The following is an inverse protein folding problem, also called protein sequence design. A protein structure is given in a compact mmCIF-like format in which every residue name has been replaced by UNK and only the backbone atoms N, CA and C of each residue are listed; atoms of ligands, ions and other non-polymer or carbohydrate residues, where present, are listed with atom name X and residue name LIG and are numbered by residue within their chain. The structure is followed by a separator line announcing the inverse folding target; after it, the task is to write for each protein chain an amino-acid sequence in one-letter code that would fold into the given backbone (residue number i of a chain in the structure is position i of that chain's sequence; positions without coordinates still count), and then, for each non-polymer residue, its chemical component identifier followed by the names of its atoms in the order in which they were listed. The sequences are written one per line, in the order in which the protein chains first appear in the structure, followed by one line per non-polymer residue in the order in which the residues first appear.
data_IF_836531919083
#
_entry.id   IF_836531919083
#
_cell.length_a   1.000
_cell.length_b   1.000
_cell.length_c   1.000
_cell.angle_alpha   90.00
_cell.angle_beta   90.00
_cell.angle_gamma   90.00
#
_symmetry.space_group_name_H-M   'P 1'
#
loop_
_entity.id
_entity.type
_entity.pdbx_description
1 polymer ?
#
# COMPACT_ATOMS: atom_id res chain seq x y z
N UNK A 1 -15.76 5.95 20.26
CA UNK A 1 -14.70 6.05 20.86
C UNK A 1 -14.20 7.43 21.38
N UNK A 2 -14.44 7.59 22.72
CA UNK A 2 -14.23 8.73 23.10
C UNK A 2 -12.64 9.30 22.90
N UNK A 3 -12.78 10.82 23.07
CA UNK A 3 -11.21 11.77 22.92
C UNK A 3 -11.35 12.03 24.49
N UNK A 4 -10.37 11.60 24.99
CA UNK A 4 -9.68 12.00 26.68
C UNK A 4 -9.29 13.11 26.15
N UNK A 5 -9.36 13.80 27.23
CA UNK A 5 -9.01 14.96 28.14
C UNK A 5 -7.56 15.23 28.25
N UNK A 6 -6.93 14.30 27.30
CA UNK A 6 -5.27 14.19 27.45
C UNK A 6 -4.16 14.48 26.29
N UNK A 7 -5.86 15.15 25.25
CA UNK A 7 -4.88 15.81 23.92
C UNK A 7 -4.48 17.45 24.64
N UNK A 8 -3.51 17.01 23.98
CA UNK A 8 -2.23 18.84 24.48
C UNK A 8 -1.98 18.73 22.90
N UNK A 9 -2.18 20.53 22.36
CA UNK A 9 -1.64 21.09 21.54
C UNK A 9 -0.08 20.62 20.83
N UNK A 10 0.71 20.37 20.16
CA UNK A 10 1.72 19.98 20.25
C UNK A 10 2.52 21.51 19.00
N UNK A 11 3.41 21.96 19.21
CA UNK A 11 4.31 22.87 18.44
C UNK A 11 5.22 21.89 17.31
N UNK A 12 5.47 22.34 16.27
CA UNK A 12 6.12 21.59 15.56
C UNK A 12 7.28 22.52 14.94
N UNK A 13 8.59 21.68 14.98
CA UNK A 13 9.93 22.35 14.34
C UNK A 13 9.91 22.77 12.91
N UNK A 14 10.45 23.71 12.48
CA UNK A 14 10.05 24.39 10.60
C UNK A 14 10.93 23.05 9.83
N UNK A 15 11.92 22.47 10.36
CA UNK A 15 11.95 21.13 9.34
C UNK A 15 11.50 19.81 10.30
N UNK A 16 11.15 19.46 9.36
CA UNK A 16 10.03 17.59 9.88
C UNK A 16 11.29 16.41 9.66
N UNK A 17 11.21 16.04 10.64
CA UNK A 17 11.78 14.35 10.78
C UNK A 17 10.85 12.96 10.36
N UNK A 18 11.39 12.00 10.30
CA UNK A 18 10.42 10.76 9.82
C UNK A 18 9.29 10.33 10.89
N UNK A 19 9.72 10.57 12.29
CA UNK A 19 9.06 10.44 13.54
C UNK A 19 7.85 11.35 13.54
N UNK A 20 7.86 13.24 13.42
CA UNK A 20 6.88 13.85 13.27
C UNK A 20 6.02 13.34 12.02
N UNK A 21 6.19 13.50 10.75
CA UNK A 21 5.63 12.76 10.03
C UNK A 21 4.70 11.42 10.42
N UNK A 22 5.68 10.56 10.83
CA UNK A 22 4.73 8.98 10.99
C UNK A 22 3.42 9.82 12.19
N UNK A 23 3.96 10.72 12.82
CA UNK A 23 3.06 11.06 14.01
C UNK A 23 1.88 11.72 13.96
N UNK A 24 1.76 12.78 13.23
CA UNK A 24 1.17 13.54 11.94
C UNK A 24 0.14 12.49 10.81
N UNK A 25 0.95 11.62 10.15
CA UNK A 25 -0.06 10.47 9.73
C UNK A 25 -1.18 9.68 10.49
N UNK A 26 -0.64 9.23 11.59
CA UNK A 26 -1.12 8.99 12.47
C UNK A 26 -2.53 9.46 13.09
N UNK A 27 -2.35 10.61 13.38
CA UNK A 27 -3.27 11.69 13.78
C UNK A 27 -4.35 12.09 12.14
N UNK A 28 -3.80 11.81 11.02
CA UNK A 28 -4.68 12.29 9.81
C UNK A 28 -5.21 10.99 9.62
N UNK A 29 -4.76 9.29 10.08
CA UNK A 29 -5.54 8.20 10.14
C UNK A 29 -6.75 8.58 10.78
N UNK A 30 -6.10 8.20 11.90
CA UNK A 30 -7.30 8.51 13.01
C UNK A 30 -8.75 9.51 12.77
N UNK A 31 -8.24 10.61 11.97
CA UNK A 31 -9.66 11.67 12.03
C UNK A 31 -10.51 10.51 10.67
N UNK A 32 -9.40 10.06 9.46
CA UNK A 32 -10.30 9.64 8.66
C UNK A 32 -11.09 8.56 9.48
N UNK A 33 -10.58 7.94 9.91
CA UNK A 33 -11.23 6.42 10.79
C UNK A 33 -12.60 7.13 11.26
N UNK A 34 -12.26 8.03 12.39
CA UNK A 34 -13.41 8.34 12.88
C UNK A 34 -14.73 9.31 12.80
N UNK A 35 -14.30 10.23 10.81
CA UNK A 35 -15.09 10.80 10.30
C UNK A 35 -15.02 10.03 9.36
N UNK A 36 -15.17 8.94 9.10
CA UNK A 36 -15.67 7.48 7.96
C UNK A 36 -15.32 8.50 6.61
N UNK A 37 -14.39 8.58 6.32
CA UNK A 37 -13.63 9.39 5.25
C UNK A 37 -13.67 7.43 4.05
N UNK A 38 -13.39 7.73 2.80
CA UNK A 38 -13.12 6.84 2.10
C UNK A 38 -12.32 6.23 1.92
N UNK A 39 -12.34 4.09 1.53
CA UNK A 39 -11.14 3.48 1.88
C UNK A 39 -9.87 3.79 1.52
N UNK A 40 -9.97 4.56 0.15
CA UNK A 40 -8.89 4.77 -0.64
C UNK A 40 -8.34 6.17 0.21
N UNK A 41 -8.93 6.84 1.04
CA UNK A 41 -8.13 7.96 1.64
C UNK A 41 -7.25 7.51 3.19
N UNK A 42 -8.06 6.51 3.87
CA UNK A 42 -7.31 5.41 4.63
C UNK A 42 -6.39 4.68 4.35
N UNK A 43 -6.65 4.33 2.91
CA UNK A 43 -5.21 3.22 2.27
C UNK A 43 -4.05 4.38 2.17
N UNK A 44 -4.36 5.55 1.65
CA UNK A 44 -2.69 5.93 1.24
C UNK A 44 -1.95 6.76 2.61
N UNK A 45 -3.13 7.05 3.17
CA UNK A 45 -2.31 7.30 4.64
C UNK A 45 -1.68 6.08 5.31
N UNK A 46 -1.86 4.89 5.17
CA UNK A 46 -1.17 3.43 5.95
C UNK A 46 -0.07 3.71 4.92
N UNK A 47 -0.13 3.53 3.48
CA UNK A 47 0.85 3.21 2.32
C UNK A 47 2.31 4.43 2.81
N UNK A 48 1.92 5.53 3.07
CA UNK A 48 2.41 6.88 3.52
C UNK A 48 3.21 6.37 4.87
N UNK A 49 2.66 5.69 5.22
CA UNK A 49 3.06 5.34 6.87
C UNK A 49 4.38 4.19 6.89
N UNK A 50 3.68 3.28 6.00
CA UNK A 50 4.28 2.05 5.70
C UNK A 50 5.55 2.97 5.51
N UNK A 51 5.97 3.65 4.35
CA UNK A 51 7.10 4.39 3.40
C UNK A 51 7.60 5.06 4.86
N UNK A 52 7.19 6.04 5.80
CA UNK A 52 8.08 6.83 6.64
C UNK A 52 9.04 5.39 7.62
N UNK A 53 7.81 4.39 8.47
CA UNK A 53 8.69 3.19 8.51
C UNK A 53 9.81 2.52 8.13
N UNK A 54 9.84 2.59 6.54
CA UNK A 54 11.19 1.95 5.99
C UNK A 54 12.46 2.84 6.15
N UNK A 55 12.12 3.81 6.25
CA UNK A 55 12.81 5.01 6.06
C UNK A 55 13.71 5.15 7.52
N UNK A 56 12.93 4.84 8.59
CA UNK A 56 13.74 4.58 10.00
C UNK A 56 13.66 2.96 10.01
N UNK A 57 14.26 1.85 9.08
CA UNK A 57 14.40 0.48 8.71
C UNK A 57 13.31 -0.15 9.92
N UNK A 58 12.42 -0.33 10.74
CA UNK A 58 11.51 -0.33 11.06
C UNK A 58 10.18 -1.59 10.67
N UNK A 59 11.07 -2.57 10.06
CA UNK A 59 10.07 -3.62 9.29
C UNK A 59 8.78 -4.08 9.93
N UNK A 60 8.68 -4.36 10.90
CA UNK A 60 7.44 -4.75 11.61
C UNK A 60 6.20 -3.85 10.60
N UNK A 61 6.68 -2.57 11.55
CA UNK A 61 5.23 -1.45 11.18
C UNK A 61 5.33 -1.28 10.21
N UNK A 62 6.14 -1.10 8.67
CA UNK A 62 6.19 -1.22 7.89
C UNK A 62 5.38 -2.53 6.93
N UNK A 63 5.62 -3.74 7.32
CA UNK A 63 4.97 -4.95 6.82
C UNK A 63 3.26 -4.74 7.48
N UNK A 64 3.32 -4.14 8.86
CA UNK A 64 1.86 -3.37 8.89
C UNK A 64 0.91 -2.85 8.61
N UNK A 65 1.46 -1.75 8.13
CA UNK A 65 1.10 -0.51 7.60
C UNK A 65 0.97 -1.09 6.07
N UNK A 66 1.67 -2.20 5.40
CA UNK A 66 1.62 -2.34 4.01
C UNK A 66 -0.04 -3.38 3.83
N UNK A 67 -0.07 -4.32 4.82
CA UNK A 67 -0.94 -4.65 4.84
C UNK A 67 -2.43 -4.32 5.09
N UNK A 68 -1.93 -2.96 5.70
CA UNK A 68 -3.30 -2.08 5.99
C UNK A 68 -3.69 -1.09 4.90
N UNK A 69 -2.83 -0.91 3.94
CA UNK A 69 -2.98 -0.45 2.78
C UNK A 69 -3.45 -1.12 1.54
N UNK A 70 -2.91 -2.16 1.73
CA UNK A 70 -3.49 -3.01 0.73
C UNK A 70 -5.12 -3.76 0.74
N UNK A 71 -5.17 -3.92 2.10
CA UNK A 71 -6.85 -4.20 2.48
C UNK A 71 -7.53 -2.67 1.87
N UNK A 72 -7.11 -2.07 2.42
CA UNK A 72 -8.22 -0.65 1.99
C UNK A 72 -8.47 -0.01 0.18
N UNK A 73 -6.93 -0.80 -0.01
CA UNK A 73 -6.95 -0.45 -1.71
C UNK A 73 -7.90 -1.18 -2.49
N UNK A 74 -7.82 -2.68 -1.74
CA UNK A 74 -8.91 -3.84 -2.71
C UNK A 74 -10.15 -3.37 -2.58
N UNK A 75 -10.53 -2.30 -0.70
CA UNK A 75 -12.21 -2.39 -0.73
C UNK A 75 -12.15 -0.80 -1.72
N UNK A 76 -11.29 0.07 -1.81
CA UNK A 76 -11.62 1.08 -2.66
C UNK A 76 -11.58 0.93 -4.01
N UNK A 77 -11.14 -0.01 -4.64
CA UNK A 77 -10.68 -0.47 -6.23
C UNK A 77 -12.54 -1.52 -6.35
N UNK A 78 -12.74 -2.02 -4.78
CA UNK A 78 -14.36 -2.57 -5.23
C UNK A 78 -15.39 -1.18 -5.21
N UNK A 79 -15.53 -0.61 -4.66
CA UNK A 79 -16.25 0.30 -3.84
C UNK A 79 -16.69 1.54 -4.59
N UNK A 80 -14.88 2.48 -5.01
CA UNK A 80 -15.41 3.59 -5.22
C UNK A 80 -15.33 3.61 -6.86
N UNK A 81 -15.54 4.95 -7.13
CA UNK A 81 -14.69 5.37 -8.62
C UNK A 81 -13.60 5.93 -8.64
N UNK A 82 -13.00 5.46 -9.27
CA UNK A 82 -12.02 6.25 -10.20
C UNK A 82 -11.76 7.86 -11.13
N UNK A 83 -10.75 8.21 -11.13
CA UNK A 83 -9.60 8.24 -10.53
C UNK A 83 -9.53 8.35 -8.93
N UNK A 84 -8.79 7.64 -8.34
CA UNK A 84 -8.31 7.50 -6.77
C UNK A 84 -6.67 8.04 -6.85
N UNK A 85 -6.90 9.69 -5.65
CA UNK A 85 -5.38 10.44 -6.08
C UNK A 85 -4.81 10.33 -7.67
N UNK A 86 -5.26 10.37 -8.31
CA UNK A 86 -4.97 10.51 -9.68
C UNK A 86 -4.34 9.28 -10.58
N UNK A 87 -4.71 8.54 -9.89
CA UNK A 87 -4.53 6.83 -9.64
C UNK A 87 -5.79 6.32 -11.09
N UNK A 88 -5.73 5.91 -12.16
CA UNK A 88 -6.84 5.16 -13.00
C UNK A 88 -6.94 4.19 -12.08
N UNK A 89 -7.95 2.99 -12.63
CA UNK A 89 -7.99 2.07 -12.57
C UNK A 89 -6.97 0.81 -12.73
N UNK A 90 -6.09 1.06 -13.82
CA UNK A 90 -5.29 0.16 -13.85
C UNK A 90 -3.99 -0.11 -13.39
N UNK A 91 -3.47 1.92 -13.05
CA UNK A 91 -2.58 2.19 -12.36
C UNK A 91 -2.50 1.63 -10.80
N UNK A 92 -3.94 1.73 -10.06
CA UNK A 92 -4.66 1.16 -9.11
C UNK A 92 -4.65 -0.61 -8.71
N UNK A 93 -5.11 -1.23 -9.71
CA UNK A 93 -4.91 -2.41 -10.09
C UNK A 93 -3.01 -3.06 -9.98
N UNK A 94 -2.32 -2.43 -10.36
CA UNK A 94 -1.01 -2.51 -10.68
C UNK A 94 -0.25 -2.33 -8.92
N UNK A 95 -0.79 -1.51 -8.44
CA UNK A 95 -0.13 -1.29 -7.18
C UNK A 95 -0.67 -1.72 -6.13
N UNK A 96 -1.77 -2.82 -6.54
CA UNK A 96 -2.38 -3.51 -5.28
C UNK A 96 -1.97 -4.94 -5.58
N UNK A 97 -1.34 -5.07 -6.80
CA UNK A 97 -0.61 -6.35 -7.17
C UNK A 97 1.25 -6.31 -6.24
N UNK A 98 1.67 -4.91 -6.28
CA UNK A 98 2.77 -4.88 -5.75
C UNK A 98 2.38 -4.83 -4.00
N UNK A 99 1.69 -4.22 -3.84
CA UNK A 99 1.71 -4.52 -2.49
C UNK A 99 1.03 -5.94 -2.03
N UNK A 100 0.27 -6.74 -3.24
CA UNK A 100 0.93 -8.18 -2.48
C UNK A 100 1.51 -8.66 -2.37
N UNK A 101 3.03 -8.21 -3.30
CA UNK A 101 4.14 -8.93 -3.54
C UNK A 101 4.87 -8.43 -2.17
N UNK A 102 5.16 -7.20 -1.94
CA UNK A 102 5.65 -6.56 -0.80
C UNK A 102 5.55 -7.17 0.70
N UNK A 103 4.07 -7.57 0.70
CA UNK A 103 3.53 -8.52 2.02
C UNK A 103 3.66 -10.10 1.61
N UNK A 104 4.56 -10.42 0.82
CA UNK A 104 4.67 -11.42 0.79
C UNK A 104 3.79 -12.65 -0.45
N UNK A 105 2.33 -11.91 -0.54
CA UNK A 105 1.72 -12.54 -0.71
C UNK A 105 1.44 -13.05 -2.82
N UNK A 106 2.94 -13.86 -2.69
CA UNK A 106 3.06 -13.67 -4.04
C UNK A 106 2.02 -13.79 -5.21
N UNK A 107 1.28 -15.27 -4.79
CA UNK A 107 0.80 -15.90 -5.59
C UNK A 107 -0.64 -15.10 -6.88
N UNK A 108 -1.14 -14.19 -5.32
CA UNK A 108 -1.79 -12.86 -5.69
C UNK A 108 -1.62 -11.71 -6.60
N UNK A 109 -0.15 -11.52 -5.97
CA UNK A 109 0.53 -10.07 -6.72
C UNK A 109 0.74 -10.90 -8.31
N UNK A 110 0.74 -12.32 -8.78
CA UNK A 110 0.92 -12.34 -9.82
C UNK A 110 -0.38 -12.34 -11.09
N UNK A 111 -1.63 -12.91 -9.87
CA UNK A 111 -3.11 -12.56 -10.47
C UNK A 111 -3.20 -11.74 -11.08
N UNK A 112 -3.20 -10.29 -10.12
CA UNK A 112 -3.00 -8.80 -10.29
C UNK A 112 -2.29 -8.21 -11.05
N UNK A 113 -1.19 -8.33 -11.42
CA UNK A 113 -0.14 -8.17 -12.87
C UNK A 113 -0.69 -8.97 -14.05
N UNK A 114 -1.23 -10.39 -14.22
CA UNK A 114 -1.62 -10.65 -15.42
C UNK A 114 -3.09 -10.06 -15.59
N UNK A 115 -4.07 -9.64 -14.73
CA UNK A 115 -5.22 -8.87 -15.03
C UNK A 115 -4.95 -7.33 -15.59
N UNK A 116 -4.06 -6.49 -15.16
CA UNK A 116 -3.37 -5.93 -15.56
C UNK A 116 -3.34 -5.72 -17.20
N UNK A 117 -2.16 -6.49 -17.36
CA UNK A 117 -1.60 -7.29 -18.67
C UNK A 117 -2.95 -7.56 -19.73
N UNK A 118 -3.98 -8.36 -19.63
CA UNK A 118 -4.88 -8.53 -20.29
C UNK A 118 -5.84 -7.50 -20.52
N UNK A 119 -6.13 -6.01 -19.59
CA UNK A 119 -7.12 -5.18 -19.63
C UNK A 119 -6.82 -4.83 -20.60
N UNK A 120 -8.37 -4.56 -21.22
CA UNK A 120 -8.08 -3.45 -22.78
C UNK A 120 -8.21 -2.48 -22.72
N UNK A 121 -8.37 -1.65 -21.68
CA UNK A 121 -8.07 0.31 -21.62
C UNK A 121 -7.02 -0.20 -21.00
N UNK A 122 -6.29 -0.67 -20.11
CA UNK A 122 -4.72 -0.28 -19.83
C UNK A 122 -3.75 0.24 -20.97
N UNK A 123 -3.11 1.69 -20.33
CA UNK A 123 -2.07 1.87 -21.15
C UNK A 123 -1.15 1.15 -21.06
N UNK A 124 -0.09 1.22 -22.31
CA UNK A 124 1.02 0.37 -22.83
C UNK A 124 2.18 0.50 -21.62
N UNK A 125 2.39 1.86 -20.59
CA UNK A 125 3.32 1.94 -19.96
C UNK A 125 3.05 0.96 -18.29
N UNK A 126 1.52 0.90 -18.33
CA UNK A 126 1.35 0.28 -17.20
C UNK A 126 1.54 -1.22 -17.14
N UNK A 127 1.20 -1.36 -18.10
CA UNK A 127 0.97 -2.93 -19.13
C UNK A 127 2.82 -3.59 -18.68
N UNK A 128 3.76 -2.61 -19.07
CA UNK A 128 4.59 -2.69 -19.70
C UNK A 128 5.53 -3.14 -17.96
N UNK A 129 5.10 -2.54 -16.65
CA UNK A 129 5.80 -2.59 -15.43
C UNK A 129 4.97 -3.60 -15.01
N UNK A 130 3.88 -4.01 -15.57
CA UNK A 130 2.82 -5.24 -14.93
C UNK A 130 3.88 -6.20 -15.43
N UNK A 131 4.26 -6.40 -16.53
CA UNK A 131 4.83 -7.43 -16.89
C UNK A 131 6.58 -7.73 -16.43
N UNK A 132 7.33 -6.39 -16.12
CA UNK A 132 8.17 -6.66 -14.98
C UNK A 132 7.86 -7.25 -14.10
N UNK A 133 7.29 -6.44 -13.09
CA UNK A 133 6.70 -7.06 -11.80
C UNK A 133 6.19 -8.39 -11.71
N UNK A 134 5.19 -8.78 -12.87
CA UNK A 134 4.86 -10.39 -13.11
C UNK A 134 5.90 -11.45 -12.89
N UNK A 135 7.15 -11.08 -13.61
CA UNK A 135 8.25 -11.78 -14.12
C UNK A 135 9.15 -11.24 -12.64
N UNK A 136 9.74 -10.55 -12.06
CA UNK A 136 10.04 -10.57 -10.40
C UNK A 136 9.21 -11.28 -9.30
N UNK A 137 8.13 -11.46 -9.53
CA UNK A 137 7.18 -12.40 -8.79
C UNK A 137 7.25 -13.60 -8.86
N UNK A 138 7.48 -13.96 -10.56
CA UNK A 138 7.40 -15.66 -10.65
C UNK A 138 8.86 -16.04 -10.29
N UNK A 139 10.09 -15.27 -10.71
CA UNK A 139 11.13 -15.40 -10.02
C UNK A 139 11.17 -15.99 -8.78
N UNK A 140 10.39 -15.05 -7.69
CA UNK A 140 10.64 -15.13 -6.03
C UNK A 140 9.83 -16.06 -6.09
N UNK A 141 9.07 -16.66 -6.77
CA UNK A 141 7.81 -18.21 -6.32
C UNK A 141 9.19 -19.37 -6.86
N UNK A 142 9.59 -19.40 -7.96
CA UNK A 142 10.65 -20.29 -8.52
C UNK A 142 11.65 -20.23 -7.20
N UNK A 143 12.38 -19.52 -6.58
CA UNK A 143 13.56 -19.32 -5.69
C UNK A 143 13.46 -19.92 -4.41
N UNK A 144 12.03 -19.62 -3.81
CA UNK A 144 11.15 -20.47 -2.57
C UNK A 144 11.09 -21.92 -2.70
N UNK A 145 10.74 -22.26 -3.80
CA UNK A 145 10.42 -23.53 -4.27
C UNK A 145 11.96 -24.27 -4.13
N UNK A 146 13.00 -23.51 -4.74
CA UNK A 146 14.04 -24.17 -4.76
C UNK A 146 14.69 -24.47 -3.50
N UNK A 147 15.36 -23.41 -2.51
CA UNK A 147 15.08 -23.21 -1.12
C UNK A 147 14.16 -24.19 -0.51
N UNK A 148 12.82 -24.85 -0.62
CA UNK A 148 12.15 -25.85 0.27
C UNK A 148 12.59 -27.33 -0.34
N UNK A 149 13.54 -27.15 -1.74
CA UNK A 149 13.65 -28.56 -2.21
C UNK A 149 15.20 -29.14 -1.75
N UNK A 150 16.02 -28.11 -0.96
CA UNK A 150 17.31 -28.18 -0.90
C UNK A 150 17.29 -28.30 0.82
N UNK A 151 16.50 -28.18 1.62
CA UNK A 151 16.54 -28.31 3.18
C UNK A 151 15.65 -29.60 3.42
#
# INVERSE_FOLDING_TARGET
MKISNEWHGREYPLIYTEEIAIERYKLALLTAVVADFKDSRKAILCLRLAWMYRLLKKENEEQFYLGKALEGFINAYESEDTPIYGLDTYSLMYLIGELYRRTGKISESVKWFSNVITSRGANYKVKDKARDMRELAMQTMKNKERERKDC
#
